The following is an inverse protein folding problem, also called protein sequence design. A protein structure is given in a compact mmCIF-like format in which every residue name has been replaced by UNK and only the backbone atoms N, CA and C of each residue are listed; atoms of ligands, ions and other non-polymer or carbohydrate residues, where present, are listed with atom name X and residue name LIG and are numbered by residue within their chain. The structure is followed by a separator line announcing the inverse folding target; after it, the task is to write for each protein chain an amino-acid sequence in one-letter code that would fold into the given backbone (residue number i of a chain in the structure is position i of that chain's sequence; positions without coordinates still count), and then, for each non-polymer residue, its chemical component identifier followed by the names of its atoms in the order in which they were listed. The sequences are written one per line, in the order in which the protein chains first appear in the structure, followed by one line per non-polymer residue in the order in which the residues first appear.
data_IF_757698452803
#
_entry.id   IF_757698452803
#
_cell.length_a   1.000
_cell.length_b   1.000
_cell.length_c   1.000
_cell.angle_alpha   90.00
_cell.angle_beta   90.00
_cell.angle_gamma   90.00
#
_symmetry.space_group_name_H-M   'P 1'
#
loop_
_entity.id
_entity.type
_entity.pdbx_description
1 polymer ?
#
# COMPACT_ATOMS: atom_id res chain seq x y z
N UNK A 1 1.11 8.96 5.28
CA UNK A 1 1.54 9.73 4.06
C UNK A 1 0.20 10.61 3.88
N UNK A 2 0.92 11.37 3.25
CA UNK A 2 -0.23 12.35 3.14
C UNK A 2 -0.78 12.26 1.71
N UNK A 3 -2.08 11.89 1.43
CA UNK A 3 -2.75 11.89 -0.33
C UNK A 3 -3.80 13.02 -0.57
N UNK A 4 -3.57 12.90 -1.29
CA UNK A 4 -4.44 13.77 -2.07
C UNK A 4 -5.66 13.25 -2.62
N UNK A 5 -6.53 14.40 -2.74
CA UNK A 5 -8.37 13.79 -3.19
C UNK A 5 -8.50 13.81 -5.32
N UNK A 6 -8.85 12.59 -5.22
CA UNK A 6 -8.57 12.55 -6.22
C UNK A 6 -7.16 11.85 -7.41
N UNK A 7 -6.46 11.82 -6.66
CA UNK A 7 -5.27 11.65 -6.67
C UNK A 7 -4.57 9.64 -6.54
N UNK A 8 -4.62 8.90 -7.68
CA UNK A 8 -4.11 7.51 -7.57
C UNK A 8 -2.85 7.19 -6.93
N UNK A 9 -2.49 6.16 -6.14
CA UNK A 9 -1.96 5.65 -5.16
C UNK A 9 -1.65 4.20 -6.04
N UNK A 10 -0.42 3.83 -6.10
CA UNK A 10 -0.01 2.49 -6.08
C UNK A 10 0.49 1.36 -5.20
N UNK A 11 -0.08 1.00 -4.09
CA UNK A 11 0.31 0.35 -2.70
C UNK A 11 1.44 -0.98 -3.75
N UNK A 12 2.17 -1.12 -2.81
CA UNK A 12 2.90 -2.45 -3.03
C UNK A 12 2.17 -3.03 -2.12
N UNK A 13 1.85 -4.03 -2.70
CA UNK A 13 1.75 -5.49 -2.69
C UNK A 13 2.70 -6.42 -1.89
N UNK A 14 3.36 -6.89 -3.00
CA UNK A 14 4.49 -7.98 -2.99
C UNK A 14 5.68 -8.02 -1.78
N UNK A 15 5.83 -6.88 -1.17
CA UNK A 15 6.64 -6.06 -0.02
C UNK A 15 8.19 -6.13 -0.70
N UNK A 16 8.48 -6.24 -2.56
CA UNK A 16 9.86 -6.58 -2.47
C UNK A 16 10.19 -4.74 -3.41
N UNK A 17 9.31 -3.69 -3.33
CA UNK A 17 9.62 -2.36 -3.52
C UNK A 17 10.55 -1.93 -2.62
N UNK A 18 11.77 -0.97 -3.45
CA UNK A 18 12.47 -0.32 -2.52
C UNK A 18 11.55 1.58 -2.19
N UNK A 19 10.74 1.41 -2.79
CA UNK A 19 10.05 2.58 -2.74
C UNK A 19 8.65 2.49 -1.95
N UNK A 20 8.93 1.87 -1.04
CA UNK A 20 7.85 1.42 0.20
C UNK A 20 6.80 3.00 0.47
N UNK A 21 5.87 3.05 0.62
CA UNK A 21 4.71 1.98 0.80
C UNK A 21 4.69 1.53 -0.94
N UNK A 22 4.70 2.27 -1.89
CA UNK A 22 4.26 2.38 -3.47
C UNK A 22 5.07 1.11 -4.32
N UNK A 23 4.58 0.72 -5.02
CA UNK A 23 4.67 0.20 -6.11
C UNK A 23 5.66 1.22 -7.15
N UNK A 24 7.23 -0.08 -7.50
CA UNK A 24 8.14 0.36 -8.30
C UNK A 24 8.43 -0.36 -9.64
N UNK A 25 7.46 -1.39 -9.34
CA UNK A 25 7.68 -2.69 -10.59
C UNK A 25 8.29 -3.83 -9.97
N UNK A 26 8.97 -4.05 -8.88
CA UNK A 26 9.81 -5.06 -7.95
C UNK A 26 8.69 -6.41 -8.07
N UNK A 27 7.80 -6.28 -8.13
CA UNK A 27 6.21 -7.71 -8.35
C UNK A 27 6.16 -8.27 -9.39
N UNK A 28 6.99 -7.88 -10.60
CA UNK A 28 7.77 -8.83 -11.24
C UNK A 28 8.31 -9.74 -11.50
N UNK A 29 7.20 -10.80 -11.87
CA UNK A 29 7.80 -12.12 -11.79
C UNK A 29 7.19 -12.61 -10.33
N UNK A 30 6.43 -12.31 -9.31
CA UNK A 30 5.79 -12.86 -8.51
C UNK A 30 4.01 -12.83 -9.18
N UNK A 31 3.27 -14.02 -8.37
CA UNK A 31 2.05 -13.97 -8.61
C UNK A 31 1.06 -12.06 -7.95
N UNK A 32 1.96 -11.61 -7.83
CA UNK A 32 1.19 -10.87 -6.66
C UNK A 32 1.25 -9.02 -7.41
N UNK A 33 0.21 -8.90 -7.69
CA UNK A 33 -0.19 -7.63 -8.06
C UNK A 33 -0.10 -5.97 -6.96
N UNK A 34 -0.06 -5.16 -7.44
CA UNK A 34 -0.07 -3.66 -6.71
C UNK A 34 -1.61 -3.58 -6.47
N UNK A 35 -1.91 -2.55 -5.28
CA UNK A 35 -3.18 -2.45 -5.17
C UNK A 35 -3.47 -0.87 -5.26
N UNK A 36 -4.22 -0.82 -6.53
CA UNK A 36 -4.57 0.90 -6.72
C UNK A 36 -5.27 1.49 -5.57
N UNK A 37 -5.38 2.57 -4.69
CA UNK A 37 -6.06 3.16 -4.24
C UNK A 37 -5.96 4.89 -4.26
N UNK A 38 -7.66 5.08 -4.98
CA UNK A 38 -7.96 6.92 -5.42
C UNK A 38 -8.24 7.14 -3.89
N UNK A 39 -7.53 8.42 -3.57
CA UNK A 39 -7.77 9.08 -2.37
C UNK A 39 -9.50 9.30 -3.01
N UNK A 40 -10.27 9.56 -2.04
CA UNK A 40 -11.23 9.97 -1.81
C UNK A 40 -11.72 11.66 -1.38
N UNK A 41 -10.35 12.07 0.10
CA UNK A 41 -10.42 12.88 0.57
C UNK A 41 -8.98 12.97 0.69
N UNK A 42 -8.48 14.60 0.77
CA UNK A 42 -6.55 14.87 1.18
C UNK A 42 -6.92 14.55 2.95
N UNK A 43 -6.24 13.64 3.16
CA UNK A 43 -5.78 13.07 4.08
C UNK A 43 -4.74 12.57 4.60
N UNK A 44 -4.37 12.34 5.75
CA UNK A 44 -2.95 11.50 6.25
C UNK A 44 -3.66 10.09 6.31
N UNK A 45 -3.01 9.16 4.91
CA UNK A 45 -3.44 7.62 5.44
C UNK A 45 -2.47 6.96 5.33
N UNK A 46 -2.46 6.17 6.57
CA UNK A 46 -1.42 4.89 7.08
C UNK A 46 -1.35 3.51 6.09
N UNK A 47 -0.81 3.56 5.17
CA UNK A 47 -0.65 1.99 4.26
C UNK A 47 0.10 1.41 5.42
N UNK A 48 -0.14 -0.04 5.01
CA UNK A 48 0.20 -1.07 5.41
C UNK A 48 2.14 -1.82 4.61
N UNK A 49 2.46 -1.50 5.66
CA UNK A 49 4.40 -2.08 5.53
C UNK A 49 4.01 -2.96 5.51
N UNK A 50 3.74 -4.16 6.40
CA UNK A 50 3.59 -5.70 6.95
C UNK A 50 3.40 -6.73 5.72
N UNK A 51 2.72 -5.95 4.72
CA UNK A 51 1.57 -7.26 3.58
C UNK A 51 1.06 -7.98 4.27
N UNK A 52 0.31 -7.74 5.41
CA UNK A 52 -0.57 -8.75 6.44
C UNK A 52 -2.01 -8.19 6.94
N UNK A 53 -1.80 -6.82 6.39
CA UNK A 53 -3.35 -6.39 6.78
C UNK A 53 -4.57 -7.28 6.25
N UNK A 54 -5.66 -6.77 6.48
CA UNK A 54 -6.77 -7.84 6.19
C UNK A 54 -7.96 -6.63 5.39
N UNK A 55 -7.85 -4.98 5.84
CA UNK A 55 -7.50 -3.79 4.74
C UNK A 55 -7.18 -3.01 4.13
N UNK A 56 -7.07 -4.09 3.08
CA UNK A 56 -6.01 -3.79 2.31
C UNK A 56 -6.31 -2.41 1.37
N UNK A 57 -5.61 -1.18 1.04
CA UNK A 57 -3.99 -1.21 1.27
C UNK A 57 -3.82 -0.08 2.94
N UNK A 58 -4.65 -0.36 3.54
CA UNK A 58 -4.37 0.67 4.87
C UNK A 58 -4.42 -0.41 5.71
N UNK A 59 -3.52 0.53 6.84
CA UNK A 59 -2.81 -0.27 8.21
C UNK A 59 -4.56 -0.78 8.78
N UNK A 60 -4.39 -2.04 9.34
CA UNK A 60 -5.59 -2.56 10.21
C UNK A 60 -5.03 -2.72 11.96
N UNK A 61 -3.76 -2.66 11.36
CA UNK A 61 -2.77 -3.03 13.39
C UNK A 61 -2.27 -4.23 12.93
N UNK A 62 -2.34 -5.04 11.95
CA UNK A 62 -2.30 -6.93 12.15
C UNK A 62 -0.57 -6.56 12.53
N UNK A 63 0.33 -6.04 12.12
CA UNK A 63 1.92 -5.84 12.88
C UNK A 63 2.28 -6.06 13.90
N UNK A 64 1.05 -5.40 14.59
CA UNK A 64 1.51 -5.71 16.67
C UNK A 64 1.39 -7.03 16.47
N UNK A 65 0.91 -8.10 16.06
CA UNK A 65 1.04 -9.23 16.65
C UNK A 65 1.30 -10.36 15.60
N UNK A 66 2.54 -9.82 14.81
CA UNK A 66 3.30 -10.61 13.98
C UNK A 66 4.38 -11.30 14.66
#
# INVERSE_FOLDING_TARGET
MDVETGKKYTWCACGRSENQPFCDGSHSGTEIAPVMFEAEKSETVYFCGCKRTGDAPRCDGTHSSL
#
